data_IF_554480653334
#
_entry.id   IF_554480653334
#
_cell.length_a   1.000
_cell.length_b   1.000
_cell.length_c   1.000
_cell.angle_alpha   90.00
_cell.angle_beta   90.00
_cell.angle_gamma   90.00
#
_symmetry.space_group_name_H-M   'P 1'
#
loop_
_entity.id
_entity.type
_entity.pdbx_description
1 polymer ?
#
# COMPACT_ATOMS: atom_id res chain seq x y z
N UNK A 1 -17.52 -13.85 10.83
CA UNK A 1 -17.08 -13.78 9.63
C UNK A 1 -16.94 -15.24 9.63
N UNK A 2 -17.55 -15.96 8.50
CA UNK A 2 -16.97 -17.33 8.27
C UNK A 2 -15.79 -17.63 7.74
N UNK A 3 -14.99 -18.16 8.35
CA UNK A 3 -13.66 -19.12 8.09
C UNK A 3 -13.22 -19.71 6.51
N UNK A 4 -12.25 -19.43 6.55
CA UNK A 4 -11.90 -20.23 5.11
C UNK A 4 -12.48 -21.32 5.10
N UNK A 5 -12.42 -22.06 5.99
CA UNK A 5 -12.82 -23.94 6.35
C UNK A 5 -14.51 -23.88 5.98
N UNK A 6 -15.47 -23.38 6.70
CA UNK A 6 -16.45 -23.10 6.87
C UNK A 6 -17.44 -22.78 5.04
N UNK A 7 -16.61 -21.86 4.25
CA UNK A 7 -16.46 -21.54 2.84
C UNK A 7 -16.36 -21.98 1.75
N UNK A 8 -15.20 -23.07 1.96
CA UNK A 8 -15.04 -24.52 1.35
C UNK A 8 -15.84 -25.68 1.82
N UNK A 9 -16.58 -25.41 2.78
CA UNK A 9 -17.13 -26.56 3.02
C UNK A 9 -19.02 -26.68 2.61
N UNK A 10 -18.56 -25.00 2.48
CA UNK A 10 -20.50 -24.52 1.76
C UNK A 10 -20.63 -24.81 0.60
N UNK A 11 -19.02 -24.49 0.09
CA UNK A 11 -18.62 -24.65 -1.34
C UNK A 11 -18.77 -26.10 -2.13
N UNK A 12 -18.45 -26.59 -1.19
CA UNK A 12 -17.96 -28.42 -1.26
C UNK A 12 -19.82 -29.28 -1.47
N UNK A 13 -20.62 -28.59 -0.47
CA UNK A 13 -21.97 -29.15 -0.26
C UNK A 13 -22.94 -28.81 -1.35
N UNK A 14 -22.76 -27.22 -1.60
CA UNK A 14 -23.56 -26.90 -3.22
C UNK A 14 -22.75 -27.37 -4.16
N UNK A 15 -22.03 -28.13 -4.26
CA UNK A 15 -21.53 -28.63 -5.47
C UNK A 15 -21.46 -30.73 -5.37
N UNK A 16 -22.42 -30.42 -4.19
CA UNK A 16 -22.46 -32.24 -4.23
C UNK A 16 -21.25 -33.30 -4.45
N UNK A 17 -19.69 -32.39 -3.67
CA UNK A 17 -18.70 -33.11 -3.65
C UNK A 17 -18.67 -34.36 -2.52
N UNK A 18 -18.29 -35.21 -2.53
CA UNK A 18 -18.36 -36.10 -1.44
C UNK A 18 -17.37 -35.69 -0.12
N UNK A 19 -17.72 -35.98 0.88
CA UNK A 19 -16.67 -35.15 1.60
C UNK A 19 -15.15 -35.71 2.12
N UNK A 20 -14.84 -37.24 1.63
CA UNK A 20 -13.66 -37.82 1.24
C UNK A 20 -13.18 -37.85 0.03
N UNK A 21 -13.59 -37.12 -0.43
CA UNK A 21 -13.06 -37.20 -2.00
C UNK A 21 -11.76 -36.83 -2.47
N UNK A 22 -10.72 -37.79 -2.18
CA UNK A 22 -9.33 -36.66 -2.82
C UNK A 22 -9.03 -36.15 -3.83
N UNK A 23 -9.60 -36.17 -4.73
CA UNK A 23 -9.37 -35.33 -6.27
C UNK A 23 -9.31 -34.08 -6.08
N UNK A 24 -10.72 -33.50 -5.11
CA UNK A 24 -11.02 -32.37 -5.02
C UNK A 24 -11.05 -31.97 -3.13
N UNK A 25 -9.27 -31.74 -3.51
CA UNK A 25 -8.71 -31.09 -2.11
C UNK A 25 -9.25 -29.63 -1.74
N UNK A 26 -8.94 -29.48 -0.36
CA UNK A 26 -9.36 -28.10 0.13
C UNK A 26 -8.61 -26.92 -0.53
N UNK A 27 -7.11 -27.59 -0.75
CA UNK A 27 -6.36 -26.84 -1.95
C UNK A 27 -6.48 -26.25 -3.30
N UNK A 28 -7.13 -27.42 -4.12
CA UNK A 28 -7.76 -26.66 -5.14
C UNK A 28 -9.29 -26.02 -5.40
N UNK A 29 -9.80 -26.03 -4.04
CA UNK A 29 -11.02 -25.70 -3.95
C UNK A 29 -10.13 -23.94 -3.59
N UNK A 30 -9.77 -23.65 -2.55
CA UNK A 30 -9.07 -22.69 -2.07
C UNK A 30 -8.74 -21.64 -3.72
N UNK A 31 -7.82 -22.67 -4.42
CA UNK A 31 -7.05 -21.63 -5.80
C UNK A 31 -8.28 -21.05 -6.29
N UNK A 32 -9.54 -22.09 -6.92
CA UNK A 32 -10.58 -21.86 -7.78
C UNK A 32 -10.93 -20.57 -7.31
N UNK A 33 -11.46 -20.49 -5.62
CA UNK A 33 -11.96 -19.21 -5.20
C UNK A 33 -11.28 -18.20 -4.84
N UNK A 34 -9.59 -18.14 -5.29
CA UNK A 34 -8.92 -17.07 -5.91
C UNK A 34 -9.35 -16.62 -6.95
N UNK A 35 -9.29 -18.18 -7.97
CA UNK A 35 -9.51 -16.96 -9.38
C UNK A 35 -10.59 -16.48 -9.31
N UNK A 36 -11.98 -16.95 -9.03
CA UNK A 36 -13.24 -16.40 -8.86
C UNK A 36 -13.13 -14.84 -8.35
N UNK A 37 -12.32 -14.86 -7.41
CA UNK A 37 -12.11 -13.41 -7.04
C UNK A 37 -11.37 -12.29 -8.31
N UNK A 38 -10.49 -13.35 -8.49
CA UNK A 38 -9.84 -12.28 -9.67
C UNK A 38 -10.69 -12.18 -10.79
N UNK A 39 -11.27 -12.96 -11.41
CA UNK A 39 -11.83 -12.99 -12.50
C UNK A 39 -13.04 -12.42 -12.26
N UNK A 40 -13.91 -12.62 -11.69
CA UNK A 40 -15.07 -11.88 -11.37
C UNK A 40 -15.77 -10.90 -10.68
N UNK A 41 -15.41 -11.25 -8.95
CA UNK A 41 -15.53 -10.25 -7.88
C UNK A 41 -14.72 -8.76 -8.14
N UNK A 42 -13.50 -8.82 -8.79
CA UNK A 42 -12.17 -7.77 -8.57
C UNK A 42 -12.72 -6.69 -9.75
N UNK A 43 -13.03 -7.05 -10.87
CA UNK A 43 -13.20 -6.35 -11.58
C UNK A 43 -14.80 -6.01 -11.75
N UNK A 44 -15.32 -6.52 -10.93
CA UNK A 44 -17.23 -5.96 -10.99
C UNK A 44 -16.88 -4.96 -9.72
N UNK A 45 -15.80 -4.87 -8.67
CA UNK A 45 -15.45 -3.87 -7.98
C UNK A 45 -14.88 -2.40 -8.55
N UNK A 46 -14.31 -2.46 -8.99
CA UNK A 46 -13.58 -1.88 -9.61
C UNK A 46 -14.59 -1.31 -11.06
N UNK A 47 -14.99 -1.68 -11.65
CA UNK A 47 -16.63 -1.06 -12.82
C UNK A 47 -17.78 -0.42 -11.90
N UNK A 48 -17.85 -0.31 -10.55
CA UNK A 48 -18.51 0.16 -9.60
C UNK A 48 -18.36 1.78 -9.30
N UNK A 49 -17.01 2.13 -9.52
CA UNK A 49 -16.41 3.07 -9.47
C UNK A 49 -16.77 3.99 -8.09
N UNK A 50 -16.67 3.35 -7.25
CA UNK A 50 -16.65 3.53 -5.97
C UNK A 50 -14.98 2.92 -5.35
N UNK A 51 -14.72 3.47 -4.50
CA UNK A 51 -13.37 4.03 -4.01
C UNK A 51 -13.04 2.89 -2.91
N UNK A 52 -13.17 1.34 -3.28
CA UNK A 52 -12.92 -0.12 -2.83
C UNK A 52 -11.47 -0.04 -2.46
N UNK A 53 -10.63 -0.41 -1.13
CA UNK A 53 -9.78 -0.63 -0.75
C UNK A 53 -8.57 0.23 -1.46
N UNK A 54 -8.89 1.77 -0.81
CA UNK A 54 -8.02 2.58 -0.79
C UNK A 54 -7.44 2.48 0.50
N UNK A 55 -6.12 2.33 0.68
CA UNK A 55 -5.57 2.05 2.14
C UNK A 55 -4.59 3.29 2.41
N UNK A 56 -4.61 4.09 3.33
CA UNK A 56 -3.35 5.04 3.82
C UNK A 56 -2.15 4.18 4.51
N UNK A 57 -1.30 4.55 3.64
CA UNK A 57 0.21 4.42 4.56
C UNK A 57 1.32 5.71 4.58
N UNK A 58 1.38 5.82 6.38
CA UNK A 58 2.23 6.78 6.70
C UNK A 58 3.46 6.11 6.66
N UNK A 59 4.30 6.83 5.61
CA UNK A 59 5.96 6.96 5.47
C UNK A 59 6.63 7.81 6.15
N UNK A 60 7.38 7.36 7.27
CA UNK A 60 8.18 8.66 8.00
C UNK A 60 9.08 9.37 7.06
N UNK A 61 9.65 10.40 7.03
CA UNK A 61 10.69 11.16 6.32
C UNK A 61 11.77 10.92 6.67
N UNK A 62 11.86 10.82 8.50
CA UNK A 62 13.03 10.62 9.28
C UNK A 62 12.92 9.20 9.39
N UNK A 63 14.05 8.60 9.73
CA UNK A 63 14.24 7.81 10.48
C UNK A 63 14.22 8.08 11.98
N UNK A 64 14.44 7.22 13.01
CA UNK A 64 14.41 7.61 14.59
C UNK A 64 15.92 8.47 14.86
N UNK A 65 17.14 8.30 14.25
CA UNK A 65 18.10 8.92 14.88
C UNK A 65 18.39 10.31 13.93
N UNK A 66 17.27 11.02 13.31
CA UNK A 66 16.94 12.32 12.70
C UNK A 66 17.26 12.42 11.73
N UNK A 67 18.00 11.52 10.81
CA UNK A 67 18.63 11.11 9.28
C UNK A 67 17.36 11.17 8.80
N UNK A 68 17.43 11.61 6.90
CA UNK A 68 16.44 11.48 6.22
C UNK A 68 16.41 10.08 6.17
N UNK A 69 14.84 9.25 5.67
CA UNK A 69 14.97 7.74 5.63
C UNK A 69 14.91 7.16 4.49
N UNK A 70 15.06 8.35 3.36
CA UNK A 70 15.48 8.48 2.15
C UNK A 70 16.40 9.45 1.46
N UNK A 71 17.45 8.43 0.94
CA UNK A 71 18.66 9.21 0.81
C UNK A 71 18.76 10.02 -0.51
N UNK A 72 17.88 9.64 -1.89
CA UNK A 72 17.55 10.27 -2.82
C UNK A 72 16.03 10.67 -3.27
N UNK A 73 15.40 11.29 -1.57
CA UNK A 73 13.86 11.99 -1.71
C UNK A 73 13.12 10.90 -2.76
N UNK A 74 13.60 9.77 -3.18
CA UNK A 74 13.28 8.58 -3.61
C UNK A 74 11.69 7.84 -3.07
N UNK A 75 10.40 7.63 -2.53
CA UNK A 75 9.96 7.18 -1.88
C UNK A 75 9.34 5.55 -2.78
N UNK A 76 9.54 4.07 -2.54
CA UNK A 76 8.71 3.40 -3.46
C UNK A 76 7.66 3.39 -3.30
N UNK A 77 6.78 3.22 -4.31
CA UNK A 77 5.41 2.11 -4.31
C UNK A 77 5.56 0.71 -3.96
N UNK A 78 4.05 0.46 -3.21
CA UNK A 78 4.16 -0.92 -2.43
C UNK A 78 3.70 -1.93 -3.82
N UNK A 79 4.48 -2.78 -3.76
CA UNK A 79 4.08 -3.72 -5.04
C UNK A 79 2.89 -4.15 -5.13
N UNK A 80 2.03 -4.78 -4.73
CA UNK A 80 0.89 -4.14 -4.47
C UNK A 80 -0.36 -3.32 -4.62
N UNK A 81 -0.05 -1.92 -5.11
CA UNK A 81 -0.71 -1.02 -5.37
C UNK A 81 -0.95 -1.33 -6.97
N UNK A 82 -2.95 -1.83 -7.10
CA UNK A 82 -2.75 -1.85 -7.78
C UNK A 82 -2.83 -0.63 -9.60
N UNK A 83 -2.42 -1.42 -10.84
CA UNK A 83 -1.85 -1.03 -11.96
C UNK A 83 -0.52 0.47 -11.48
N UNK A 84 0.15 0.07 -10.11
CA UNK A 84 1.13 0.67 -9.50
C UNK A 84 0.68 2.29 -9.46
N UNK A 85 -0.63 2.77 -9.93
CA UNK A 85 -1.69 4.18 -9.44
C UNK A 85 -1.72 4.38 -7.98
N UNK A 86 -0.94 5.66 -7.81
CA UNK A 86 -1.27 6.05 -6.55
C UNK A 86 -2.57 7.34 -6.46
N UNK A 87 -3.22 7.17 -5.78
CA UNK A 87 -4.09 8.07 -5.87
C UNK A 87 -4.11 9.64 -5.29
N UNK A 88 -3.56 9.42 -4.17
CA UNK A 88 -3.03 11.25 -3.71
C UNK A 88 -1.95 10.86 -2.50
N UNK A 89 -0.93 11.61 -2.48
CA UNK A 89 0.18 12.19 -1.81
C UNK A 89 0.14 13.09 -0.99
N UNK A 90 -0.01 12.70 0.21
CA UNK A 90 -0.32 14.17 0.79
C UNK A 90 0.96 14.55 2.00
N UNK A 91 1.36 15.83 2.42
CA UNK A 91 2.47 15.82 3.41
C UNK A 91 1.83 15.82 4.77
N UNK A 92 2.48 15.22 6.02
CA UNK A 92 1.76 15.66 7.18
C UNK A 92 3.43 16.25 7.87
N UNK A 93 3.03 17.09 7.98
CA UNK A 93 4.36 18.13 9.06
C UNK A 93 4.58 17.89 10.80
N UNK A 94 5.36 18.21 11.09
CA UNK A 94 5.91 17.88 12.29
C UNK A 94 4.76 18.57 13.32
N UNK A 95 4.15 19.39 13.19
CA UNK A 95 3.10 20.33 13.33
C UNK A 95 1.79 19.82 13.32
N UNK A 96 1.54 18.86 12.74
CA UNK A 96 0.48 17.79 12.43
C UNK A 96 -0.40 18.41 11.24
N UNK A 97 -0.13 19.38 10.77
CA UNK A 97 -0.84 19.98 9.65
C UNK A 97 -0.45 19.03 8.20
N UNK A 98 -1.76 18.92 7.30
CA UNK A 98 -1.82 17.91 6.22
C UNK A 98 -1.81 18.83 5.01
N UNK A 99 -0.87 18.46 4.27
CA UNK A 99 -1.03 19.67 3.22
C UNK A 99 -1.17 18.73 1.66
N UNK A 100 -1.74 19.00 0.71
CA UNK A 100 -1.83 18.61 -0.11
C UNK A 100 -0.44 18.80 -1.27
N UNK A 101 0.31 17.95 -1.81
CA UNK A 101 1.31 18.29 -2.43
C UNK A 101 1.07 17.68 -4.21
N UNK A 102 1.17 18.47 -5.06
CA UNK A 102 0.63 18.42 -6.71
C UNK A 102 1.35 17.66 -7.24
N UNK A 103 0.95 17.01 -8.04
CA UNK A 103 1.93 16.40 -9.20
C UNK A 103 2.65 17.26 -10.10
N UNK A 104 3.74 17.31 -10.02
CA UNK A 104 4.80 17.94 -11.01
C UNK A 104 5.28 17.55 -12.63
N UNK A 105 5.29 17.85 -13.40
CA UNK A 105 5.78 17.09 -14.42
C UNK A 105 7.63 16.75 -14.55
N UNK A 106 8.11 15.88 -15.29
CA UNK A 106 9.33 15.65 -15.21
C UNK A 106 10.11 16.93 -15.65
N UNK A 107 9.49 17.08 -16.42
CA UNK A 107 10.38 18.71 -17.22
C UNK A 107 10.51 19.55 -16.24
N UNK A 108 9.22 19.99 -16.00
CA UNK A 108 9.08 21.24 -14.66
C UNK A 108 10.11 20.74 -13.28
N UNK A 109 10.99 19.61 -12.97
CA UNK A 109 11.70 19.74 -12.29
C UNK A 109 12.60 20.56 -11.44
N UNK A 110 13.33 21.16 -12.94
CA UNK A 110 14.61 22.14 -12.31
C UNK A 110 14.01 23.94 -12.23
N UNK A 111 12.76 23.69 -12.46
CA UNK A 111 11.91 24.93 -12.20
C UNK A 111 11.77 25.21 -10.65
N UNK A 112 11.43 24.09 -10.10
CA UNK A 112 11.36 23.77 -8.54
C UNK A 112 12.61 23.89 -7.56
N UNK A 113 14.18 23.58 -8.44
CA UNK A 113 15.29 23.45 -8.56
C UNK A 113 16.25 24.44 -8.07
N UNK A 114 15.65 25.30 -9.18
CA UNK A 114 16.92 26.21 -9.74
C UNK A 114 15.98 27.86 -9.17
N UNK A 115 16.18 28.32 -7.64
CA UNK A 115 15.87 29.77 -7.54
C UNK A 115 15.23 29.92 -5.76
N UNK A 116 14.40 28.41 -5.38
CA UNK A 116 14.33 27.99 -4.25
C UNK A 116 15.30 28.29 -3.23
N UNK A 117 15.68 28.88 -2.37
CA UNK A 117 16.51 27.88 -0.89
C UNK A 117 15.33 26.67 -0.25
N UNK A 118 16.09 25.68 -0.45
CA UNK A 118 15.46 24.39 -0.18
C UNK A 118 14.98 24.48 0.68
N UNK A 119 13.79 23.73 0.85
CA UNK A 119 13.06 23.66 2.13
C UNK A 119 12.69 22.01 2.82
N UNK A 120 12.70 22.74 4.32
CA UNK A 120 12.32 21.46 5.04
C UNK A 120 11.21 20.50 4.69
N UNK A 121 9.85 21.20 3.92
CA UNK A 121 8.71 20.58 3.43
C UNK A 121 8.84 20.31 1.82
N UNK A 122 8.39 18.89 1.18
CA UNK A 122 8.17 18.89 -0.10
C UNK A 122 7.16 19.91 -0.71
N UNK A 123 7.42 20.46 -1.94
CA UNK A 123 6.49 21.14 -2.78
C UNK A 123 5.89 20.36 -3.81
N UNK A 124 6.23 19.30 -4.39
CA UNK A 124 5.92 18.69 -5.39
C UNK A 124 6.16 17.16 -5.13
N UNK A 125 5.87 16.56 -6.60
CA UNK A 125 6.09 14.59 -6.36
C UNK A 125 5.91 14.83 -8.13
N UNK A 126 7.41 13.97 -8.57
CA UNK A 126 7.05 13.01 -10.03
C UNK A 126 7.08 11.21 -9.60
N UNK A 127 6.82 10.55 -10.87
CA UNK A 127 7.13 9.12 -10.44
C UNK A 127 8.16 9.33 -11.98
N UNK A 128 9.06 8.20 -11.20
CA UNK A 128 10.56 7.94 -11.60
C UNK A 128 10.18 6.47 -11.36
N UNK A 129 9.59 5.97 -12.64
CA UNK A 129 9.17 4.28 -12.71
C UNK A 129 8.57 3.75 -11.67
N UNK A 130 9.00 2.88 -10.63
CA UNK A 130 8.13 2.39 -9.44
C UNK A 130 8.39 3.23 -7.92
N UNK A 131 8.95 4.63 -8.56
CA UNK A 131 9.00 5.42 -7.09
C UNK A 131 8.70 6.81 -7.13
N UNK A 132 8.14 7.49 -6.11
CA UNK A 132 7.81 9.03 -5.77
C UNK A 132 9.02 9.64 -5.72
N UNK A 133 9.38 10.62 -6.51
CA UNK A 133 10.47 11.42 -6.34
C UNK A 133 9.74 12.97 -5.61
N UNK A 134 10.43 13.10 -4.39
CA UNK A 134 9.67 14.82 -4.17
C UNK A 134 10.70 15.64 -4.61
N UNK A 135 9.73 16.94 -4.94
CA UNK A 135 10.68 18.30 -5.62
C UNK A 135 10.84 19.10 -4.82
N UNK A 136 11.89 20.26 -4.70
CA UNK A 136 11.68 21.35 -3.90
C UNK A 136 12.26 21.22 -2.76
N UNK A 137 13.32 20.02 -2.31
CA UNK A 137 13.55 19.69 -1.02
C UNK A 137 14.75 19.50 -0.76
N UNK A 138 15.82 20.08 0.84
CA UNK A 138 16.50 19.55 0.77
C UNK A 138 16.88 18.46 2.09
N UNK A 139 17.17 17.18 1.21
CA UNK A 139 17.19 15.75 1.74
C UNK A 139 17.64 16.10 3.13
N UNK A 140 18.98 16.84 3.43
CA UNK A 140 19.48 16.88 4.65
C UNK A 140 18.42 17.73 5.79
N UNK A 141 17.25 17.66 5.35
CA UNK A 141 16.34 18.91 6.18
C UNK A 141 14.68 18.41 6.38
N UNK A 142 14.68 17.19 5.50
CA UNK A 142 13.48 16.21 5.42
C UNK A 142 12.80 16.30 6.34
N UNK A 143 12.16 16.80 7.15
CA UNK A 143 11.10 16.32 8.03
C UNK A 143 9.30 16.00 8.02
N UNK A 144 8.94 15.53 8.80
CA UNK A 144 7.15 14.98 8.66
C UNK A 144 7.43 13.50 8.13
N UNK A 145 6.10 13.29 7.87
CA UNK A 145 5.73 12.35 7.50
C UNK A 145 4.65 12.02 6.12
N UNK A 146 4.88 11.84 4.61
CA UNK A 146 4.14 11.28 3.54
C UNK A 146 2.79 10.00 3.80
N UNK A 147 2.05 10.87 3.58
CA UNK A 147 0.43 9.95 3.71
C UNK A 147 0.59 9.56 2.32
N UNK A 148 0.04 8.31 1.83
CA UNK A 148 0.35 7.61 0.02
C UNK A 148 -1.12 6.81 1.00
N UNK A 149 -2.58 7.43 -0.28
CA UNK A 149 -3.62 6.63 0.13
C UNK A 149 -3.34 5.89 -2.17
N UNK A 150 -3.20 5.02 -1.89
CA UNK A 150 -3.12 3.62 -2.73
C UNK A 150 -4.41 2.64 -3.38
N UNK A 151 -4.92 2.58 -4.05
CA UNK A 151 -5.75 1.27 -4.38
C UNK A 151 -4.64 -0.49 -4.00
N UNK A 152 -5.17 -0.82 -2.94
CA UNK A 152 -4.49 -2.26 -2.92
C UNK A 152 -5.29 -3.78 -3.76
N UNK A 153 -4.80 -4.35 -4.25
CA UNK A 153 -4.79 -5.80 -4.90
C UNK A 153 -5.63 -6.73 -3.42
N UNK A 154 -6.89 -6.96 -3.51
CA UNK A 154 -7.42 -7.91 -2.42
C UNK A 154 -6.59 -8.97 -2.32
N UNK A 155 -6.39 -9.49 -1.02
CA UNK A 155 -5.74 -10.46 0.00
C UNK A 155 -6.21 -11.80 -0.76
N UNK A 156 -5.24 -12.58 -1.22
CA UNK A 156 -5.42 -14.10 -1.67
C UNK A 156 -5.97 -14.80 -0.08
N UNK A 157 -7.02 -15.35 -0.69
CA UNK A 157 -7.63 -16.50 0.53
C UNK A 157 -6.62 -17.56 0.76
N UNK A 158 -6.00 -17.55 1.86
CA UNK A 158 -4.83 -18.96 2.52
C UNK A 158 -5.52 -19.32 3.60
N UNK A 159 -5.78 -21.05 4.00
CA UNK A 159 -6.39 -21.32 4.87
C UNK A 159 -5.43 -21.12 6.05
N UNK A 160 -5.91 -20.72 7.38
CA UNK A 160 -4.97 -20.37 7.96
C UNK A 160 -4.71 -21.44 8.71
N UNK A 161 -3.20 -22.04 8.63
CA UNK A 161 -2.58 -22.85 9.44
C UNK A 161 -1.98 -22.22 10.42
N UNK A 162 -1.99 -20.76 10.25
CA UNK A 162 -1.55 -19.16 11.45
C UNK A 162 -2.14 -17.60 11.29
N UNK A 163 -2.46 -17.67 12.11
CA UNK A 163 -2.87 -16.31 11.86
C UNK A 163 -2.42 -15.56 11.74
N UNK A 164 -2.54 -14.45 10.46
CA UNK A 164 -1.57 -13.61 10.14
C UNK A 164 -2.22 -12.25 10.60
N UNK A 165 -1.72 -11.22 11.60
CA UNK A 165 -2.25 -10.29 12.17
C UNK A 165 -2.52 -9.08 10.99
N UNK A 166 -3.58 -8.09 11.15
CA UNK A 166 -3.52 -7.54 9.94
C UNK A 166 -2.33 -6.59 10.62
N UNK A 167 -1.24 -5.78 9.67
CA UNK A 167 -0.63 -4.54 10.00
C UNK A 167 -0.84 -3.48 9.88
N UNK A 168 -1.45 -2.49 10.89
CA UNK A 168 -1.36 -1.03 10.36
C UNK A 168 -0.81 0.22 10.39
N UNK A 169 0.44 -0.55 10.87
CA UNK A 169 1.57 0.48 10.91
C UNK A 169 3.16 -0.19 10.69
N UNK A 170 3.51 0.10 9.82
CA UNK A 170 5.59 -0.26 9.89
C UNK A 170 5.95 1.04 10.20
N UNK A 171 6.67 0.78 10.92
CA UNK A 171 7.97 1.49 11.58
C UNK A 171 8.98 0.75 11.03
N UNK A 172 9.94 1.38 10.89
CA UNK A 172 11.58 1.41 10.77
C UNK A 172 12.30 1.78 12.00
N UNK A 173 12.53 1.05 12.43
CA UNK A 173 13.71 1.37 13.74
C UNK A 173 15.43 0.96 13.69
N UNK A 174 15.86 1.95 12.97
CA UNK A 174 17.09 1.12 12.84
C UNK A 174 17.47 0.48 11.70
N UNK A 175 18.23 -0.90 11.20
CA UNK A 175 18.00 -1.94 10.74
C UNK A 175 16.58 -2.80 10.75
N UNK A 176 15.74 -2.65 11.64
CA UNK A 176 15.02 -3.79 12.02
C UNK A 176 13.45 -2.76 11.43
N UNK A 177 12.85 -3.84 10.73
CA UNK A 177 11.25 -3.42 10.49
C UNK A 177 10.54 -4.39 11.45
N UNK A 178 9.32 -3.63 12.27
CA UNK A 178 8.66 -4.04 13.55
C UNK A 178 7.50 -3.87 13.02
N UNK A 179 6.53 -4.77 13.34
CA UNK A 179 4.88 -4.55 13.24
C UNK A 179 4.38 -4.60 14.66
N UNK A 180 3.61 -3.61 14.39
CA UNK A 180 2.83 -3.77 15.75
C UNK A 180 1.55 -3.25 15.33
N UNK A 181 0.22 -3.52 16.52
CA UNK A 181 -1.21 -3.27 16.18
C UNK A 181 -1.09 -1.72 17.43
N UNK A 182 -1.97 -0.71 17.05
CA UNK A 182 -2.17 0.40 17.99
C UNK A 182 -3.46 -0.49 18.44
N UNK A 183 -3.60 -0.35 20.05
CA UNK A 183 -4.50 -0.63 21.07
C UNK A 183 -5.53 0.19 20.65
#
# INVERSE_FOLDING_TARGET
MLSVTELIADVKDRASVPADDERITNALVTKLLNQCLDEYIYPTLLKISEEFNVVKTLVPLTTTAGTPAFPNSLVPLPKRAYGRVLREIKYFDNSENLYNIPYVSLEDEDKFMAGSSYSASPFGFHFVGDAVKLVGIDVAKLTGKLVLHYIIEPNTLEQATTLYAPIYNIDYVGSEIRFWRDN
#
